data_IF_347267497389
#
_entry.id   IF_347267497389
#
_cell.length_a   1.000
_cell.length_b   1.000
_cell.length_c   1.000
_cell.angle_alpha   90.00
_cell.angle_beta   90.00
_cell.angle_gamma   90.00
#
_symmetry.space_group_name_H-M   'P 1'
#
loop_
_entity.id
_entity.type
_entity.pdbx_description
1 polymer ?
#
# COMPACT_ATOMS: atom_id res chain seq x y z
N UNK A 1 -6.39 7.92 -8.18
CA UNK A 1 -5.57 8.53 -6.56
C UNK A 1 -6.17 8.21 -5.99
N UNK A 2 -5.81 7.46 -4.61
CA UNK A 2 -6.58 7.52 -3.33
C UNK A 2 -5.70 7.82 -1.98
N UNK A 3 -6.25 8.22 -0.99
CA UNK A 3 -5.34 9.01 0.21
C UNK A 3 -5.74 8.42 1.23
N UNK A 4 -5.04 8.02 2.42
CA UNK A 4 -5.08 7.26 3.06
C UNK A 4 -4.29 8.53 4.66
N UNK A 5 -5.16 8.88 5.61
CA UNK A 5 -4.66 9.23 6.60
C UNK A 5 -4.70 8.37 7.88
N UNK A 6 -3.27 9.24 8.59
CA UNK A 6 -2.69 7.61 9.32
C UNK A 6 -3.06 7.93 10.41
N UNK A 7 -4.19 6.92 11.02
CA UNK A 7 -4.56 6.86 12.56
C UNK A 7 -3.75 6.88 13.59
N UNK A 8 -4.01 6.75 14.64
CA UNK A 8 -3.16 6.23 16.21
C UNK A 8 -2.54 4.76 15.87
N UNK A 9 -3.37 3.71 15.39
CA UNK A 9 -2.73 2.85 15.23
C UNK A 9 -1.64 2.67 14.43
N UNK A 10 -1.24 3.45 12.71
CA UNK A 10 -0.62 3.17 12.23
C UNK A 10 0.72 4.63 12.51
N UNK A 11 -0.11 5.10 13.30
CA UNK A 11 1.23 6.17 13.76
C UNK A 11 2.76 5.61 13.99
N UNK A 12 3.66 6.19 14.43
CA UNK A 12 5.02 5.52 15.30
C UNK A 12 5.48 4.86 14.03
N UNK A 13 5.21 4.01 12.97
CA UNK A 13 5.89 3.09 12.00
C UNK A 13 6.71 3.68 11.18
N UNK A 14 7.35 2.77 10.32
CA UNK A 14 8.09 3.38 9.24
C UNK A 14 7.19 3.31 7.89
N UNK A 15 7.10 4.07 7.49
CA UNK A 15 6.41 4.23 5.86
C UNK A 15 6.81 2.86 5.08
N UNK A 16 7.70 2.14 5.12
CA UNK A 16 7.94 1.47 3.87
C UNK A 16 7.01 -0.09 4.91
N UNK A 17 6.86 -0.29 6.26
CA UNK A 17 6.17 -1.34 6.95
C UNK A 17 4.81 -1.16 6.46
N UNK A 18 4.09 0.28 6.79
CA UNK A 18 2.93 0.76 6.44
C UNK A 18 2.61 -0.19 5.40
N UNK A 19 3.33 0.61 4.20
CA UNK A 19 2.83 0.25 2.84
C UNK A 19 2.80 -1.21 2.45
N UNK A 20 3.43 -1.70 3.24
CA UNK A 20 3.82 -3.23 3.23
C UNK A 20 2.40 -4.08 3.68
N UNK A 21 1.81 -3.26 4.72
CA UNK A 21 0.35 -3.88 5.44
C UNK A 21 -0.59 -3.28 4.35
N UNK A 22 -0.12 -1.84 3.85
CA UNK A 22 -1.70 -1.66 2.90
C UNK A 22 -1.95 -2.52 1.40
N UNK A 23 -0.37 -2.97 1.08
CA UNK A 23 -0.55 -2.95 -0.06
C UNK A 23 0.39 -4.50 0.16
N UNK A 24 -0.41 -5.69 0.98
CA UNK A 24 0.29 -7.06 0.94
C UNK A 24 0.49 -7.57 0.37
N UNK A 25 0.33 -7.63 -1.42
CA UNK A 25 0.42 -8.13 -2.57
C UNK A 25 1.68 -7.67 -3.37
N UNK A 26 2.14 -5.98 -2.55
CA UNK A 26 3.41 -5.70 -3.75
C UNK A 26 4.42 -6.34 -2.90
N UNK A 27 5.42 -6.15 -3.48
CA UNK A 27 6.64 -6.42 -3.27
C UNK A 27 7.56 -5.27 -2.41
N UNK A 28 8.45 -5.70 -1.65
CA UNK A 28 9.32 -4.25 -1.22
C UNK A 28 9.83 -3.21 -2.28
N UNK A 29 10.60 -4.36 -2.90
CA UNK A 29 11.08 -3.38 -4.59
C UNK A 29 9.87 -2.84 -4.65
N UNK A 30 8.83 -3.27 -5.36
CA UNK A 30 7.98 -3.04 -6.20
C UNK A 30 7.49 -1.33 -5.76
N UNK A 31 7.56 -1.30 -4.44
CA UNK A 31 6.83 0.03 -2.98
C UNK A 31 8.42 0.93 -3.51
N UNK A 32 8.87 0.86 -3.06
CA UNK A 32 10.30 1.47 -3.28
C UNK A 32 10.60 2.17 -4.54
N UNK A 33 10.24 1.57 -5.68
CA UNK A 33 9.94 1.62 -6.90
C UNK A 33 9.44 3.15 -7.14
N UNK A 34 8.04 2.63 -6.77
CA UNK A 34 6.70 3.62 -6.89
C UNK A 34 6.94 4.97 -5.89
N UNK A 35 7.51 4.63 -4.96
CA UNK A 35 8.62 5.77 -3.99
C UNK A 35 9.00 6.67 -4.88
N UNK A 36 9.74 6.44 -5.43
CA UNK A 36 10.94 7.06 -6.39
C UNK A 36 10.21 7.62 -7.26
N UNK A 37 9.13 7.07 -8.07
CA UNK A 37 8.68 7.27 -9.42
C UNK A 37 7.41 8.62 -8.26
N UNK A 38 7.28 8.74 -7.67
CA UNK A 38 6.52 9.47 -6.86
C UNK A 38 5.02 9.04 -6.79
N UNK A 39 4.73 7.78 -7.13
CA UNK A 39 3.73 7.14 -7.63
C UNK A 39 3.04 6.95 -6.49
N UNK A 40 3.71 7.14 -4.96
CA UNK A 40 3.38 7.07 -3.69
C UNK A 40 4.29 8.28 -3.09
N UNK A 41 2.81 9.25 -2.34
CA UNK A 41 3.51 10.16 -2.09
C UNK A 41 3.33 10.16 -0.08
N UNK A 42 3.86 11.05 0.23
CA UNK A 42 3.50 11.57 1.65
C UNK A 42 3.61 12.71 2.03
N UNK A 43 2.38 13.69 2.62
CA UNK A 43 1.94 14.50 2.69
C UNK A 43 2.34 15.18 1.24
N UNK A 44 1.72 14.49 0.05
CA UNK A 44 2.14 15.33 -0.95
C UNK A 44 3.59 15.67 -1.80
N UNK A 45 4.66 14.68 -0.84
CA UNK A 45 5.97 14.87 -1.13
C UNK A 45 6.60 13.78 -1.48
N UNK A 46 7.60 13.59 -2.28
CA UNK A 46 8.43 12.12 -2.66
C UNK A 46 8.81 11.87 -1.02
N UNK A 47 8.93 10.70 -1.09
CA UNK A 47 9.21 9.95 0.24
C UNK A 47 10.13 8.82 -0.18
N UNK A 48 10.79 8.63 0.66
CA UNK A 48 11.88 7.43 0.39
C UNK A 48 11.37 5.99 1.22
N UNK A 49 10.71 6.41 2.35
CA UNK A 49 10.08 4.63 2.74
C UNK A 49 10.73 4.59 4.03
N UNK A 50 11.70 5.13 4.50
CA UNK A 50 12.27 5.41 5.79
C UNK A 50 11.98 6.26 6.35
N UNK A 51 10.38 7.12 6.40
CA UNK A 51 10.01 8.19 7.51
C UNK A 51 9.02 7.55 8.22
N UNK A 52 9.35 7.98 9.87
CA UNK A 52 8.45 7.37 10.52
C UNK A 52 7.09 8.44 10.51
N UNK A 53 6.16 7.79 10.57
CA UNK A 53 4.41 8.34 9.90
C UNK A 53 3.86 8.97 11.54
N UNK A 54 3.46 9.96 11.41
CA UNK A 54 2.59 10.38 11.99
C UNK A 54 1.16 10.72 11.96
N UNK A 55 0.16 10.46 13.41
CA UNK A 55 -1.19 10.77 13.33
C UNK A 55 -1.42 11.70 11.95
N UNK A 56 -2.11 12.18 11.41
CA UNK A 56 -2.97 12.76 10.67
C UNK A 56 -2.01 13.15 9.02
N UNK A 57 -0.71 12.05 8.99
CA UNK A 57 -0.13 11.96 7.74
C UNK A 57 -0.54 11.27 6.43
N UNK A 58 -0.46 12.06 5.35
CA UNK A 58 -1.57 11.59 4.71
C UNK A 58 -0.96 10.89 3.31
N UNK A 59 -1.46 10.01 3.07
CA UNK A 59 -0.48 8.98 2.07
C UNK A 59 -1.26 8.92 0.73
N UNK A 60 -0.61 9.01 -0.24
CA UNK A 60 -1.66 9.29 -1.64
C UNK A 60 -0.30 8.34 -2.35
N UNK A 61 -1.82 7.72 -3.46
CA UNK A 61 -1.46 6.34 -4.15
C UNK A 61 -1.61 6.84 -5.43
N UNK A 62 -1.26 6.89 -6.41
CA UNK A 62 -1.27 7.24 -7.72
C UNK A 62 -1.36 6.26 -9.04
N UNK A 63 -1.78 5.05 -8.25
CA UNK A 63 -2.63 4.01 -9.08
C UNK A 63 -3.74 4.14 -9.92
N UNK A 64 -3.90 3.58 -10.63
CA UNK A 64 -6.11 3.22 -10.93
C UNK A 64 -6.32 1.96 -9.97
N UNK A 65 -7.52 2.36 -10.08
CA UNK A 65 -8.14 1.59 -8.81
C UNK A 65 -8.19 -0.05 -9.45
N UNK A 66 -8.06 -0.37 -10.53
CA UNK A 66 -8.17 -2.13 -10.67
C UNK A 66 -6.50 -2.11 -10.15
N UNK A 67 -5.27 -1.72 -10.48
CA UNK A 67 -4.16 -1.99 -9.98
C UNK A 67 -3.95 -1.61 -8.42
N UNK A 68 -4.44 -0.78 -7.82
CA UNK A 68 -5.06 -0.54 -6.40
C UNK A 68 -5.53 -1.77 -5.65
N UNK A 69 -6.57 -2.00 -6.38
CA UNK A 69 -7.12 -3.18 -5.92
C UNK A 69 -6.45 -4.53 -5.54
N UNK A 70 -5.96 -4.84 -6.78
CA UNK A 70 -4.90 -5.79 -7.12
C UNK A 70 -3.90 -5.93 -5.95
N UNK A 71 -3.20 -5.09 -5.86
CA UNK A 71 -2.23 -5.35 -4.38
C UNK A 71 -2.78 -4.62 -2.79
N UNK A 72 -4.25 -4.82 -3.26
CA UNK A 72 -4.98 -4.48 -1.68
C UNK A 72 -5.13 -6.19 -1.19
N UNK A 73 -5.54 -6.75 -2.46
CA UNK A 73 -6.28 -8.26 -2.14
C UNK A 73 -5.35 -9.20 -1.31
N UNK A 74 -5.75 -9.19 -0.40
CA UNK A 74 -5.52 -10.55 0.40
C UNK A 74 -4.78 -11.49 0.26
N UNK A 75 -4.31 -12.54 0.76
CA UNK A 75 -4.47 -13.87 0.51
C UNK A 75 -5.32 -14.77 0.76
N UNK A 76 -6.18 -14.06 1.72
CA UNK A 76 -6.99 -15.15 2.36
C UNK A 76 -8.71 -14.99 0.85
N UNK A 77 -8.52 -13.77 -0.02
CA UNK A 77 -9.57 -13.96 -0.68
C UNK A 77 -8.78 -14.54 -2.61
N UNK A 78 -7.47 -14.33 -2.45
CA UNK A 78 -6.97 -15.28 -3.71
C UNK A 78 -7.20 -16.75 -3.63
N UNK A 79 -7.43 -17.44 -2.53
CA UNK A 79 -7.31 -18.59 -1.94
C UNK A 79 -9.08 -19.06 -1.90
N UNK A 80 -9.78 -18.07 -2.21
CA UNK A 80 -11.58 -18.14 -2.28
C UNK A 80 -11.29 -18.42 -3.69
N UNK A 81 -11.05 -17.32 -4.60
CA UNK A 81 -11.26 -17.39 -5.99
C UNK A 81 -10.58 -18.70 -6.67
N UNK A 82 -8.98 -19.32 -6.11
CA UNK A 82 -8.97 -20.20 -6.35
C UNK A 82 -9.20 -21.34 -6.29
N UNK A 83 -9.68 -21.24 -5.27
CA UNK A 83 -10.85 -22.45 -4.45
C UNK A 83 -11.75 -22.97 -5.29
N UNK A 84 -12.90 -21.61 -5.89
CA UNK A 84 -13.72 -21.70 -6.30
C UNK A 84 -13.58 -22.47 -7.89
N UNK A 85 -12.45 -22.07 -8.72
CA UNK A 85 -11.85 -22.52 -9.79
C UNK A 85 -11.84 -24.15 -10.08
N UNK A 86 -11.13 -24.48 -8.67
CA UNK A 86 -10.89 -26.13 -8.67
C UNK A 86 -12.28 -26.63 -8.31
N UNK A 87 -13.33 -26.31 -8.38
CA UNK A 87 -14.50 -26.85 -8.28
C UNK A 87 -14.87 -27.11 -10.12
N UNK A 88 -14.57 -26.38 -10.67
CA UNK A 88 -14.49 -26.64 -12.13
C UNK A 88 -14.09 -27.81 -12.79
#
# INVERSE_FOLDING_TARGET
MKTFTIGTNDANQRFDKYLKKLLPNASVSFLYKMLRKKNITLDGKKATGKETLQKGAQVAVFFSDETLHKFMQDTKKLQEEFHMLQRL
#
